data_IF_764601529050
#
_entry.id   IF_764601529050
#
_cell.length_a   1.000
_cell.length_b   1.000
_cell.length_c   1.000
_cell.angle_alpha   90.00
_cell.angle_beta   90.00
_cell.angle_gamma   90.00
#
_symmetry.space_group_name_H-M   'P 1'
#
loop_
_entity.id
_entity.type
_entity.pdbx_description
1 polymer ?
#
# COMPACT_ATOMS: atom_id res chain seq x y z
N UNK A 1 9.74 28.41 8.01
CA UNK A 1 10.99 28.31 7.10
C UNK A 1 10.57 28.92 5.90
N UNK A 2 11.26 29.99 4.98
CA UNK A 2 10.93 30.04 3.67
C UNK A 2 11.68 29.45 2.65
N UNK A 3 11.43 28.85 1.84
CA UNK A 3 12.28 28.47 0.63
C UNK A 3 11.95 29.10 -0.81
N UNK A 4 13.32 30.03 -1.25
CA UNK A 4 13.14 30.80 -2.41
C UNK A 4 12.69 30.21 -3.44
N UNK A 5 12.70 30.69 -4.66
CA UNK A 5 12.38 30.37 -6.21
C UNK A 5 13.20 29.46 -6.33
N UNK A 6 13.22 28.39 -7.09
CA UNK A 6 14.27 27.29 -7.43
C UNK A 6 15.39 26.86 -6.34
N UNK A 7 15.16 27.08 -4.99
CA UNK A 7 16.09 27.06 -4.04
C UNK A 7 15.27 25.70 -3.38
N UNK A 8 16.34 24.54 -2.42
CA UNK A 8 16.01 23.39 -1.65
C UNK A 8 16.45 23.92 -0.25
N UNK A 9 15.71 23.41 0.68
CA UNK A 9 15.94 23.17 1.89
C UNK A 9 15.97 22.01 2.45
N UNK A 10 17.08 21.65 2.70
CA UNK A 10 17.19 19.75 3.51
C UNK A 10 16.80 20.12 5.46
N UNK A 11 16.17 19.13 5.56
CA UNK A 11 15.57 18.77 7.16
C UNK A 11 16.20 17.67 7.79
N UNK A 12 16.75 17.83 8.65
CA UNK A 12 16.75 16.45 9.91
C UNK A 12 15.87 16.38 10.70
N UNK A 13 15.59 14.68 10.04
CA UNK A 13 14.47 13.76 11.36
C UNK A 13 15.35 13.28 12.34
N UNK A 14 15.25 13.17 13.13
CA UNK A 14 15.51 12.48 14.64
C UNK A 14 14.93 11.76 15.03
N UNK A 15 14.81 10.42 15.63
CA UNK A 15 13.74 10.05 16.04
C UNK A 15 14.30 9.84 17.85
N UNK A 16 13.69 10.48 18.77
CA UNK A 16 13.62 10.11 19.84
C UNK A 16 13.01 9.50 21.14
N UNK A 17 12.61 8.53 20.62
CA UNK A 17 11.08 7.57 20.86
C UNK A 17 12.29 6.57 21.55
N UNK A 18 11.45 4.74 21.80
CA UNK A 18 12.21 3.82 21.90
C UNK A 18 12.77 3.77 21.27
N UNK A 19 14.30 3.44 21.26
CA UNK A 19 15.78 2.88 20.26
C UNK A 19 15.34 1.91 20.04
N UNK A 20 14.90 0.84 20.12
CA UNK A 20 14.59 -0.65 19.65
C UNK A 20 12.99 -1.13 19.94
N UNK A 21 12.22 -0.12 19.38
CA UNK A 21 11.15 -1.14 19.21
C UNK A 21 10.76 -2.41 18.85
N UNK A 22 9.85 -3.08 19.27
CA UNK A 22 9.30 -4.31 18.68
C UNK A 22 9.15 -4.61 17.87
N UNK A 23 8.46 -3.62 16.98
CA UNK A 23 8.15 -3.75 15.32
C UNK A 23 7.94 -2.12 14.87
N UNK A 24 8.09 -2.24 13.45
CA UNK A 24 8.19 -1.25 12.76
C UNK A 24 7.38 -0.40 13.36
N UNK A 25 7.40 0.82 13.15
CA UNK A 25 6.85 2.11 13.20
C UNK A 25 6.70 2.98 11.96
N UNK A 26 5.16 3.01 11.45
CA UNK A 26 4.75 3.66 10.36
C UNK A 26 4.53 5.36 10.65
N UNK A 27 5.39 6.08 9.90
CA UNK A 27 4.87 7.20 10.11
C UNK A 27 4.69 8.39 8.46
N UNK A 28 4.27 9.18 8.98
CA UNK A 28 4.01 10.33 7.81
C UNK A 28 5.06 11.51 7.83
N UNK A 29 5.80 12.13 7.22
CA UNK A 29 5.84 13.44 7.14
C UNK A 29 5.78 14.30 6.23
N UNK A 30 4.50 14.99 6.66
CA UNK A 30 3.79 15.82 5.91
C UNK A 30 4.56 16.59 6.00
N UNK A 31 4.40 17.47 4.59
CA UNK A 31 4.91 19.13 4.65
C UNK A 31 3.77 20.09 3.65
N UNK A 32 3.46 21.24 4.52
CA UNK A 32 2.29 22.07 3.41
C UNK A 32 2.78 23.20 3.29
N UNK A 33 2.71 24.01 2.35
CA UNK A 33 2.90 25.32 1.73
C UNK A 33 2.20 25.85 2.23
N UNK A 34 2.25 27.17 2.88
CA UNK A 34 1.60 28.09 3.09
C UNK A 34 1.58 28.98 1.71
N UNK A 35 0.28 29.93 1.81
CA UNK A 35 0.18 30.49 1.00
C UNK A 35 0.83 32.03 0.99
N UNK A 36 1.46 32.71 0.03
CA UNK A 36 1.75 33.89 0.74
C UNK A 36 0.98 35.17 -0.23
N UNK A 37 0.60 36.07 0.34
CA UNK A 37 -0.30 37.14 0.12
C UNK A 37 0.45 37.70 -0.68
N UNK A 38 -0.13 37.64 -2.13
CA UNK A 38 0.90 38.99 -2.86
C UNK A 38 -0.76 40.07 -3.42
N UNK A 39 -0.31 41.17 -3.16
CA UNK A 39 -0.64 42.79 -3.57
C UNK A 39 -1.99 42.40 -4.77
N UNK A 40 -3.00 42.44 -4.69
CA UNK A 40 -4.18 42.36 -5.91
C UNK A 40 -3.88 43.26 -6.60
N UNK A 41 -2.96 42.63 -7.96
CA UNK A 41 -3.22 43.28 -9.06
C UNK A 41 -4.56 43.44 -9.70
N UNK A 42 -5.42 44.10 -9.66
CA UNK A 42 -6.85 44.59 -10.49
C UNK A 42 -6.18 44.73 -12.19
N UNK A 43 -6.32 43.89 -13.11
CA UNK A 43 -6.51 43.99 -14.56
C UNK A 43 -7.34 43.65 -15.03
N UNK A 44 -8.51 45.15 -15.74
CA UNK A 44 -9.37 44.67 -16.58
C UNK A 44 -10.73 44.67 -15.45
N UNK A 45 -11.84 43.95 -16.35
CA UNK A 45 -12.95 44.24 -15.61
C UNK A 45 -13.15 42.79 -14.67
N UNK A 46 -13.23 41.08 -15.36
CA UNK A 46 -12.76 40.47 -14.76
C UNK A 46 -11.48 40.06 -14.42
N UNK A 47 -11.15 39.54 -13.29
CA UNK A 47 -10.02 39.17 -13.17
C UNK A 47 -10.44 37.94 -11.89
N UNK A 48 -9.74 36.40 -11.99
CA UNK A 48 -9.63 35.39 -11.34
C UNK A 48 -8.62 35.46 -10.78
N UNK A 49 -8.89 34.88 -9.58
CA UNK A 49 -7.42 34.59 -8.38
C UNK A 49 -7.54 33.36 -8.48
N UNK A 50 -6.46 32.12 -8.78
CA UNK A 50 -6.17 31.29 -8.42
C UNK A 50 -4.86 30.96 -7.45
N UNK A 51 -5.43 30.20 -6.02
CA UNK A 51 -4.40 29.95 -5.21
C UNK A 51 -3.95 28.73 -5.18
N UNK A 52 -3.13 28.37 -5.52
CA UNK A 52 -2.39 27.06 -5.59
C UNK A 52 -1.50 26.49 -4.52
N UNK A 53 -1.52 25.36 -3.65
CA UNK A 53 -0.66 25.15 -2.37
C UNK A 53 -0.18 23.54 -2.86
N UNK A 54 0.75 23.41 -2.10
CA UNK A 54 1.66 21.61 -2.34
C UNK A 54 0.91 21.32 -0.80
N UNK A 55 0.82 19.88 -0.40
CA UNK A 55 0.83 19.50 0.35
C UNK A 55 1.86 17.71 0.10
N UNK A 56 3.17 17.73 0.74
CA UNK A 56 3.93 16.44 0.39
C UNK A 56 3.95 15.34 1.30
N UNK A 57 3.35 14.32 1.25
CA UNK A 57 3.66 13.20 2.45
C UNK A 57 4.68 12.27 1.86
N UNK A 58 5.68 11.77 2.86
CA UNK A 58 6.54 11.01 2.86
C UNK A 58 6.30 10.30 3.71
N UNK A 59 6.19 8.57 3.73
CA UNK A 59 6.39 8.05 4.48
C UNK A 59 7.80 7.34 4.95
N UNK A 60 7.59 7.56 6.35
CA UNK A 60 8.69 7.42 7.26
C UNK A 60 8.63 6.22 7.91
N UNK A 61 9.53 5.31 8.01
CA UNK A 61 9.42 3.68 8.71
C UNK A 61 10.32 3.99 9.55
N UNK A 62 10.36 3.41 11.01
CA UNK A 62 11.28 3.20 12.21
C UNK A 62 11.87 2.08 11.84
N UNK A 63 12.88 1.16 11.58
CA UNK A 63 12.95 -0.15 11.46
C UNK A 63 13.82 -0.57 12.16
N UNK A 64 13.24 -1.61 13.06
CA UNK A 64 14.06 -2.34 14.25
C UNK A 64 15.42 -3.21 13.39
N UNK A 65 16.73 -3.47 14.15
CA UNK A 65 17.51 -3.50 13.71
C UNK A 65 17.63 -5.21 13.47
N UNK A 66 16.87 -6.27 13.41
CA UNK A 66 16.48 -7.46 13.28
C UNK A 66 14.79 -7.64 12.79
N UNK A 67 14.42 -6.80 12.49
CA UNK A 67 12.86 -7.19 11.90
C UNK A 67 12.78 -8.07 10.47
N UNK A 68 12.05 -8.64 10.41
CA UNK A 68 11.96 -9.41 9.23
C UNK A 68 10.15 -9.35 8.77
N UNK A 69 9.88 -9.48 7.11
CA UNK A 69 9.08 -9.30 7.02
C UNK A 69 8.57 -10.49 6.63
N UNK A 70 6.68 -10.35 7.69
CA UNK A 70 6.19 -11.74 6.71
C UNK A 70 4.49 -11.43 6.15
N UNK A 71 4.25 -12.25 5.69
CA UNK A 71 2.65 -12.09 5.00
C UNK A 71 2.10 -13.40 5.09
N UNK A 72 0.81 -13.31 5.34
CA UNK A 72 -0.06 -14.89 5.67
C UNK A 72 -1.42 -14.34 4.96
N UNK A 73 -2.06 -15.30 3.74
CA UNK A 73 -3.16 -15.36 3.51
C UNK A 73 -4.21 -15.67 4.50
N UNK A 74 -5.33 -15.12 5.30
CA UNK A 74 -6.16 -14.94 6.15
C UNK A 74 -7.40 -15.35 6.07
N UNK A 75 -7.65 -15.34 4.01
CA UNK A 75 -8.80 -15.61 3.86
C UNK A 75 -9.20 -15.38 1.80
N UNK A 76 -9.84 -16.24 1.97
CA UNK A 76 -10.06 -16.02 0.63
C UNK A 76 -11.33 -16.00 0.05
N UNK A 77 -12.19 -15.39 -0.60
CA UNK A 77 -13.73 -15.67 -0.95
C UNK A 77 -14.39 -14.83 -2.31
N UNK A 78 -14.91 -16.03 -2.42
CA UNK A 78 -15.46 -15.10 -4.28
C UNK A 78 -16.67 -14.01 -3.74
N UNK A 79 -16.29 -12.80 -4.56
CA UNK A 79 -17.43 -11.64 -4.04
C UNK A 79 -17.78 -11.23 -5.42
N UNK A 80 -18.82 -11.26 -5.96
CA UNK A 80 -19.67 -10.11 -7.11
C UNK A 80 -19.70 -8.47 -6.68
N UNK A 81 -19.95 -8.03 -7.61
CA UNK A 81 -19.83 -6.77 -7.47
C UNK A 81 -21.22 -5.89 -7.80
N UNK A 82 -21.42 -4.68 -7.55
CA UNK A 82 -22.84 -4.49 -7.84
C UNK A 82 -23.29 -4.50 -9.76
N UNK A 83 -21.87 -4.62 -10.33
CA UNK A 83 -22.26 -4.76 -12.11
C UNK A 83 -22.61 -6.41 -12.45
N UNK A 84 -22.45 -7.33 -11.51
CA UNK A 84 -22.40 -8.94 -11.35
C UNK A 84 -20.89 -9.09 -11.90
N UNK A 85 -19.84 -8.67 -12.19
CA UNK A 85 -18.45 -8.98 -11.93
C UNK A 85 -17.84 -9.70 -10.71
N UNK A 86 -17.46 -10.87 -11.70
CA UNK A 86 -17.12 -11.98 -10.53
C UNK A 86 -15.72 -11.77 -9.84
N UNK A 87 -15.16 -11.69 -8.79
CA UNK A 87 -13.63 -11.37 -7.94
C UNK A 87 -13.36 -12.51 -7.20
N UNK A 88 -12.14 -12.21 -6.51
CA UNK A 88 -11.47 -13.25 -5.79
C UNK A 88 -10.90 -12.13 -4.64
N UNK A 89 -11.47 -12.26 -3.70
CA UNK A 89 -11.09 -11.50 -2.48
C UNK A 89 -10.28 -12.18 -1.42
N UNK A 90 -8.92 -11.38 -1.73
CA UNK A 90 -7.79 -12.33 -0.48
C UNK A 90 -7.65 -11.42 0.41
N UNK A 91 -7.39 -11.59 1.32
CA UNK A 91 -6.92 -11.42 3.09
C UNK A 91 -5.60 -11.34 3.27
N UNK A 92 -4.61 -10.33 3.13
CA UNK A 92 -4.04 -10.74 3.76
C UNK A 92 -3.07 -10.31 4.63
N UNK A 93 -2.61 -10.50 5.70
CA UNK A 93 -2.06 -10.07 6.93
C UNK A 93 -0.54 -10.02 7.03
N UNK A 94 0.09 -8.79 7.38
CA UNK A 94 1.61 -8.71 7.65
C UNK A 94 1.29 -9.09 9.34
N UNK A 95 2.51 -10.72 9.31
CA UNK A 95 2.45 -11.16 10.84
C UNK A 95 3.90 -10.93 11.11
N UNK A 96 4.29 -10.32 10.21
CA UNK A 96 6.04 -10.18 10.64
C UNK A 96 6.10 -8.72 12.00
N UNK A 97 7.58 -8.41 11.86
CA UNK A 97 8.14 -7.32 12.99
C UNK A 97 8.29 -6.07 11.77
N UNK A 98 8.63 -6.37 10.57
CA UNK A 98 7.89 -5.12 9.64
C UNK A 98 7.57 -5.57 8.82
N UNK A 99 6.99 -4.03 8.16
CA UNK A 99 5.71 -4.20 6.84
C UNK A 99 6.50 -5.36 5.91
N UNK A 100 5.35 -6.06 5.14
CA UNK A 100 5.22 -6.45 4.45
C UNK A 100 5.50 -5.88 2.83
N UNK A 101 6.25 -5.93 1.65
CA UNK A 101 6.16 -5.50 0.70
C UNK A 101 6.87 -6.73 -0.09
N UNK A 102 5.29 -7.42 -1.11
CA UNK A 102 5.23 -8.73 -1.66
C UNK A 102 6.46 -8.81 -3.34
N UNK A 103 6.91 -9.49 -2.70
CA UNK A 103 7.83 -9.79 -3.97
C UNK A 103 7.43 -11.28 -4.68
N UNK A 104 7.11 -11.24 -5.86
CA UNK A 104 6.67 -12.31 -7.16
C UNK A 104 5.90 -13.44 -6.10
N UNK A 105 4.30 -12.98 -6.14
CA UNK A 105 3.27 -13.71 -5.07
C UNK A 105 3.03 -14.62 -6.23
N UNK A 106 2.89 -16.13 -5.19
CA UNK A 106 2.17 -17.12 -6.57
C UNK A 106 0.69 -17.60 -4.99
N UNK A 107 -0.22 -17.42 -5.82
CA UNK A 107 -1.43 -17.69 -4.90
C UNK A 107 -2.10 -19.06 -5.34
N UNK A 108 -1.86 -19.86 -4.50
CA UNK A 108 -2.33 -21.56 -5.06
C UNK A 108 -4.21 -21.38 -4.88
N UNK A 109 -5.16 -21.54 -5.42
CA UNK A 109 -6.32 -21.59 -5.06
C UNK A 109 -6.95 -22.92 -5.51
N UNK A 110 -7.79 -23.12 -4.46
CA UNK A 110 -8.55 -25.00 -4.65
C UNK A 110 -10.18 -24.69 -3.93
N UNK A 111 -10.75 -25.29 -5.49
CA UNK A 111 -12.66 -24.99 -5.16
C UNK A 111 -12.62 -25.95 -3.73
N UNK A 112 -13.72 -25.34 -2.70
CA UNK A 112 -14.12 -26.08 -1.96
C UNK A 112 -14.82 -27.44 -2.27
N UNK A 113 -15.61 -27.22 -2.99
CA UNK A 113 -16.63 -27.85 -4.31
C UNK A 113 -16.18 -28.93 -4.79
N UNK A 114 -15.15 -29.39 -5.20
CA UNK A 114 -14.52 -30.36 -5.42
C UNK A 114 -13.94 -29.70 -6.82
N UNK A 115 -12.47 -30.12 -7.35
CA UNK A 115 -12.17 -29.80 -8.69
C UNK A 115 -10.28 -29.53 -8.64
N UNK A 116 -9.91 -28.94 -9.73
CA UNK A 116 -8.30 -28.91 -9.38
C UNK A 116 -7.96 -27.90 -8.94
N UNK A 117 -6.47 -27.77 -8.35
CA UNK A 117 -5.88 -26.57 -7.69
C UNK A 117 -5.41 -25.72 -9.08
N UNK A 118 -5.47 -24.35 -8.97
CA UNK A 118 -4.77 -23.66 -9.85
C UNK A 118 -3.70 -22.13 -9.17
N UNK A 119 -2.53 -22.62 -9.55
CA UNK A 119 -1.54 -21.45 -9.38
C UNK A 119 -1.74 -20.21 -10.30
N UNK A 120 -2.03 -18.75 -9.22
CA UNK A 120 -2.11 -17.78 -10.00
C UNK A 120 -0.02 -17.05 -9.72
N UNK A 121 0.19 -16.53 -10.66
CA UNK A 121 1.25 -15.73 -10.83
C UNK A 121 1.56 -14.63 -11.66
N UNK A 122 2.23 -13.57 -11.53
CA UNK A 122 2.77 -12.61 -12.82
C UNK A 122 1.16 -11.86 -12.86
N UNK A 123 1.01 -11.42 -14.11
CA UNK A 123 0.22 -10.43 -14.01
C UNK A 123 -1.39 -10.83 -13.78
N UNK A 124 -1.66 -11.74 -13.15
CA UNK A 124 -2.53 -12.71 -12.54
C UNK A 124 -2.78 -11.98 -11.34
N UNK A 125 -1.39 -11.70 -10.50
CA UNK A 125 -1.44 -10.70 -8.93
C UNK A 125 -0.59 -9.87 -9.53
N UNK A 126 -1.07 -9.31 -10.40
CA UNK A 126 -0.22 -7.81 -10.46
C UNK A 126 -0.26 -6.57 -9.45
N UNK A 127 -1.71 -7.09 -9.15
CA UNK A 127 -1.91 -6.03 -8.19
C UNK A 127 -1.87 -6.55 -6.40
N UNK A 128 -1.10 -7.73 -6.30
CA UNK A 128 -0.30 -8.17 -5.18
C UNK A 128 0.62 -7.63 -5.29
N UNK A 129 1.48 -7.41 -6.24
CA UNK A 129 2.89 -7.43 -6.58
C UNK A 129 3.56 -5.91 -5.94
N UNK A 130 4.54 -6.16 -4.92
CA UNK A 130 4.59 -4.71 -5.10
C UNK A 130 3.93 -3.85 -4.13
N UNK A 131 2.55 -4.90 -3.37
CA UNK A 131 1.54 -3.72 -2.40
C UNK A 131 2.70 -4.24 -0.76
N UNK A 132 2.55 -2.59 -0.67
CA UNK A 132 3.25 -2.40 0.94
C UNK A 132 1.90 -2.51 2.12
N UNK A 133 2.04 -3.98 2.75
CA UNK A 133 1.33 -4.39 3.53
C UNK A 133 2.21 -3.75 5.42
N UNK A 134 1.43 -2.64 5.80
CA UNK A 134 2.08 -2.41 7.45
C UNK A 134 2.06 -3.13 8.37
N UNK A 135 2.98 -3.68 8.66
CA UNK A 135 2.74 -4.58 10.20
C UNK A 135 1.33 -4.66 11.35
N UNK A 136 1.41 -5.80 11.28
CA UNK A 136 0.25 -6.11 12.48
C UNK A 136 -1.43 -5.70 11.79
N UNK A 137 -1.47 -5.22 10.25
CA UNK A 137 -2.44 -5.09 9.45
C UNK A 137 -2.66 -6.07 8.66
N UNK A 138 -4.29 -5.80 8.13
CA UNK A 138 -4.57 -7.08 6.95
C UNK A 138 -5.03 -5.98 5.48
N UNK A 139 -4.73 -6.46 4.30
CA UNK A 139 -5.03 -6.00 3.23
C UNK A 139 -5.96 -6.72 2.25
N UNK A 140 -6.94 -6.25 2.36
CA UNK A 140 -7.67 -6.73 1.45
C UNK A 140 -8.02 -6.18 -0.01
N UNK A 141 -7.58 -7.43 -1.20
CA UNK A 141 -7.37 -6.88 -2.39
C UNK A 141 -8.29 -8.04 -3.19
N UNK A 142 -9.09 -7.07 -4.07
CA UNK A 142 -10.18 -8.05 -5.32
C UNK A 142 -9.16 -8.45 -6.61
N UNK A 143 -8.84 -9.71 -6.70
CA UNK A 143 -8.04 -10.21 -8.24
C UNK A 143 -9.53 -10.41 -9.46
N UNK A 144 -9.48 -10.49 -10.15
CA UNK A 144 -10.31 -11.27 -11.37
C UNK A 144 -10.20 -12.43 -10.97
N UNK A 145 -11.77 -13.04 -11.37
CA UNK A 145 -11.80 -14.57 -10.60
C UNK A 145 -11.05 -15.29 -11.41
N UNK A 146 -10.46 -16.11 -11.44
CA UNK A 146 -9.31 -17.14 -12.14
C UNK A 146 -10.55 -17.70 -13.15
N UNK A 147 -9.86 -17.96 -14.38
CA UNK A 147 -10.46 -18.81 -15.67
C UNK A 147 -10.23 -20.19 -15.28
N UNK A 148 -11.38 -20.65 -15.63
CA UNK A 148 -11.16 -22.27 -15.56
C UNK A 148 -11.70 -22.81 -13.66
N UNK A 149 -11.78 -21.93 -12.71
CA UNK A 149 -12.35 -22.02 -11.44
C UNK A 149 -13.91 -21.86 -11.55
N UNK A 150 -14.83 -23.23 -10.67
CA UNK A 150 -16.22 -22.60 -10.41
C UNK A 150 -15.99 -21.68 -9.90
N UNK A 151 -16.96 -20.90 -9.97
CA UNK A 151 -17.25 -19.64 -9.02
C UNK A 151 -17.83 -20.32 -7.62
N UNK A 152 -17.37 -19.75 -6.39
CA UNK A 152 -17.84 -20.56 -5.66
C UNK A 152 -16.79 -20.50 -4.18
N UNK A 153 -16.94 -21.36 -3.05
CA UNK A 153 -16.25 -21.28 -1.57
C UNK A 153 -14.52 -21.41 -2.53
N UNK A 154 -13.68 -21.27 -1.92
CA UNK A 154 -12.36 -21.70 -1.92
C UNK A 154 -11.16 -21.07 -0.93
N UNK A 155 -10.45 -22.33 -1.22
CA UNK A 155 -9.52 -21.93 -0.32
C UNK A 155 -8.21 -22.00 -1.04
N UNK A 156 -7.21 -21.50 -0.01
CA UNK A 156 -5.54 -21.54 -0.56
C UNK A 156 -4.58 -21.41 0.19
N UNK A 157 -3.47 -21.00 0.01
CA UNK A 157 -2.10 -20.81 0.33
C UNK A 157 -1.29 -19.35 -0.47
N UNK A 158 -0.48 -18.43 -0.07
CA UNK A 158 0.00 -17.79 -0.81
C UNK A 158 1.78 -17.89 -0.02
N UNK A 159 2.79 -17.75 -1.23
CA UNK A 159 3.77 -17.97 -1.02
C UNK A 159 4.11 -16.34 -1.74
N UNK A 160 5.15 -16.24 -1.03
CA UNK A 160 5.83 -14.85 -1.69
C UNK A 160 7.27 -14.64 -0.94
N UNK A 161 8.32 -13.86 -2.02
CA UNK A 161 9.66 -12.73 -1.34
C UNK A 161 8.89 -11.60 -1.04
N UNK A 162 10.09 -11.40 -0.49
CA UNK A 162 9.77 -9.95 -0.08
C UNK A 162 11.15 -8.99 -0.85
N UNK A 163 10.25 -7.63 -0.76
CA UNK A 163 11.44 -6.61 -0.96
C UNK A 163 11.65 -5.74 -0.04
N UNK A 164 12.68 -5.55 0.21
CA UNK A 164 13.79 -5.06 1.55
C UNK A 164 14.62 -3.87 1.24
N UNK A 165 14.21 -3.16 1.95
CA UNK A 165 14.73 -1.74 1.66
C UNK A 165 16.05 -1.65 2.86
N UNK A 166 16.87 -1.55 3.09
CA UNK A 166 17.90 -1.33 3.98
C UNK A 166 18.26 0.44 4.35
#
# INVERSE_FOLDING_TARGET
MVIAPKASQSFKVQWVGDPAPEKELSYRIVTTQLPIKFKDQKQGEVSVKVDMSYRYEAALYIVPPKSAPSAKLVGLAPVTDDKGAKWLEARILSDGTRRAILDKPVLTVTPQNGGGSISLEGEALAALANQNILVGNERIIRLPWPDGLPFGAVTGDLQTGYTVFN
#
